data_IF_925614129180
#
_entry.id   IF_925614129180
#
_cell.length_a   1.000
_cell.length_b   1.000
_cell.length_c   1.000
_cell.angle_alpha   90.00
_cell.angle_beta   90.00
_cell.angle_gamma   90.00
#
_symmetry.space_group_name_H-M   'P 1'
#
loop_
_entity.id
_entity.type
_entity.pdbx_description
1 polymer ?
#
# COMPACT_ATOMS: atom_id res chain seq x y z
N UNK A 1 1.38 -18.52 -15.45
CA UNK A 1 2.73 -17.37 -14.97
C UNK A 1 1.61 -16.71 -13.42
N UNK A 2 2.12 -16.95 -12.64
CA UNK A 2 2.13 -16.00 -11.51
C UNK A 2 2.44 -14.39 -11.48
N UNK A 3 1.74 -14.03 -11.51
CA UNK A 3 1.64 -12.24 -12.17
C UNK A 3 0.89 -11.36 -11.05
N UNK A 4 1.34 -9.86 -10.69
CA UNK A 4 0.04 -9.09 -9.86
C UNK A 4 -0.05 -9.64 -8.61
N UNK A 5 0.62 -10.15 -8.11
CA UNK A 5 0.92 -10.18 -6.51
C UNK A 5 1.59 -9.79 -5.61
N UNK A 6 1.23 -9.46 -4.41
CA UNK A 6 2.35 -8.63 -3.33
C UNK A 6 2.34 -9.92 -2.39
N UNK A 7 3.41 -10.33 -2.24
CA UNK A 7 3.86 -10.87 -1.03
C UNK A 7 4.86 -10.96 -0.07
N UNK A 8 4.49 -9.92 0.69
CA UNK A 8 5.14 -9.41 2.17
C UNK A 8 4.96 -10.34 3.36
N UNK A 9 6.04 -10.50 3.90
CA UNK A 9 6.68 -10.67 5.13
C UNK A 9 6.76 -9.91 6.19
N UNK A 10 5.95 -9.91 7.05
CA UNK A 10 6.45 -9.43 8.31
C UNK A 10 8.07 -9.18 8.97
N UNK A 11 8.73 -10.17 8.46
CA UNK A 11 10.02 -10.28 8.78
C UNK A 11 10.71 -11.36 7.51
N UNK A 12 11.47 -10.65 7.09
CA UNK A 12 12.52 -11.34 5.92
C UNK A 12 12.39 -11.27 4.78
N UNK A 13 13.43 -12.22 3.62
CA UNK A 13 13.06 -11.50 2.76
C UNK A 13 12.61 -12.88 1.50
N UNK A 14 10.78 -12.50 0.81
CA UNK A 14 10.25 -13.82 0.43
C UNK A 14 11.16 -13.59 -1.17
N UNK A 15 11.92 -14.98 -1.59
CA UNK A 15 12.46 -15.40 -2.94
C UNK A 15 11.25 -16.03 -3.63
N UNK A 16 10.84 -14.82 -4.32
CA UNK A 16 9.86 -15.12 -5.29
C UNK A 16 9.86 -16.33 -6.21
N UNK A 17 11.62 -16.96 -6.43
CA UNK A 17 12.22 -17.90 -6.91
C UNK A 17 11.44 -19.53 -6.84
N UNK A 18 10.57 -19.81 -6.16
CA UNK A 18 10.42 -21.15 -5.72
C UNK A 18 9.12 -21.39 -6.26
N UNK A 19 8.81 -20.80 -7.39
CA UNK A 19 7.36 -21.64 -8.20
C UNK A 19 7.60 -20.75 -10.05
N UNK A 20 8.39 -20.30 -10.18
CA UNK A 20 8.64 -19.60 -11.29
C UNK A 20 8.03 -18.44 -11.29
N UNK A 21 8.07 -17.54 -10.44
CA UNK A 21 7.46 -15.91 -9.97
C UNK A 21 8.41 -15.60 -10.16
N UNK A 22 8.64 -14.24 -11.18
CA UNK A 22 9.58 -13.10 -11.27
C UNK A 22 9.25 -12.00 -10.01
N UNK A 23 9.88 -11.38 -9.73
CA UNK A 23 10.04 -10.05 -9.07
C UNK A 23 9.21 -9.01 -10.69
N UNK A 24 9.55 -9.53 -11.60
CA UNK A 24 8.83 -8.65 -12.66
C UNK A 24 7.81 -9.31 -13.11
N UNK A 25 6.75 -8.19 -12.50
CA UNK A 25 5.10 -8.05 -12.15
C UNK A 25 4.62 -8.87 -11.04
N UNK A 26 5.83 -8.60 -9.96
CA UNK A 26 5.12 -8.74 -8.53
C UNK A 26 6.12 -7.93 -7.37
N UNK A 27 5.37 -7.87 -6.46
CA UNK A 27 5.33 -6.98 -5.32
C UNK A 27 5.91 -7.76 -3.73
N UNK A 28 7.05 -7.25 -3.46
CA UNK A 28 7.13 -7.53 -1.95
C UNK A 28 7.15 -6.48 -1.26
N UNK A 29 6.24 -5.71 -0.96
CA UNK A 29 5.90 -4.42 -0.39
C UNK A 29 5.02 -3.90 0.81
N UNK A 30 5.54 -3.40 2.04
CA UNK A 30 3.80 -3.57 2.74
C UNK A 30 2.76 -2.89 2.31
N UNK A 31 1.60 -3.98 1.92
CA UNK A 31 0.17 -3.51 1.10
C UNK A 31 -0.43 -2.29 1.77
N UNK A 32 0.35 -1.64 3.01
CA UNK A 32 -0.15 -0.43 3.58
C UNK A 32 -2.07 -0.78 3.72
N UNK A 33 -2.52 -1.49 4.64
CA UNK A 33 -3.92 -1.57 5.01
C UNK A 33 -4.43 -0.37 6.10
N UNK A 34 -5.67 -0.39 5.70
CA UNK A 34 -6.36 0.83 6.35
C UNK A 34 -6.10 1.25 8.07
N UNK A 35 -6.27 -0.21 8.35
CA UNK A 35 -6.25 -0.70 9.92
C UNK A 35 -6.46 -2.05 10.15
N UNK A 36 -5.10 -2.69 10.08
CA UNK A 36 -5.14 -4.23 10.02
C UNK A 36 -5.41 -4.56 11.29
N UNK A 37 -5.11 -4.02 12.52
CA UNK A 37 -5.23 -4.43 13.97
C UNK A 37 -6.99 -4.32 14.23
N UNK A 38 -7.78 -3.64 13.65
CA UNK A 38 -9.22 -3.59 13.28
C UNK A 38 -9.66 -4.52 12.00
N UNK A 39 -8.73 -5.30 11.61
CA UNK A 39 -9.05 -6.12 10.91
C UNK A 39 -9.88 -5.60 8.98
N UNK A 40 -9.39 -4.31 9.18
CA UNK A 40 -9.54 -3.56 7.80
C UNK A 40 -8.78 -3.69 6.96
N UNK A 41 -8.91 -4.49 5.81
CA UNK A 41 -7.81 -4.86 5.15
C UNK A 41 -7.93 -4.11 3.95
N UNK A 42 -8.69 -3.23 3.67
CA UNK A 42 -9.31 -1.84 2.47
C UNK A 42 -7.83 -1.87 2.46
N UNK A 43 -6.73 -1.06 1.31
CA UNK A 43 -5.76 -0.85 1.28
C UNK A 43 -5.77 1.24 1.37
N UNK A 44 -4.61 1.59 1.40
CA UNK A 44 -4.57 3.34 1.44
C UNK A 44 -4.14 3.31 0.18
N UNK A 45 -4.97 4.79 -0.69
CA UNK A 45 -4.23 4.96 -2.07
C UNK A 45 -3.14 5.06 -2.94
N UNK A 46 -2.17 5.36 -2.15
CA UNK A 46 -0.59 5.04 -2.16
C UNK A 46 -0.31 3.94 -1.59
N UNK A 47 -0.92 2.63 -1.68
CA UNK A 47 -0.49 1.07 -1.48
C UNK A 47 0.38 0.71 -2.79
N UNK A 48 1.23 -0.40 -3.04
CA UNK A 48 2.02 -0.52 -3.72
C UNK A 48 0.50 -1.06 -4.70
N UNK A 49 -0.25 -1.85 -4.02
CA UNK A 49 -1.14 -2.99 -4.78
C UNK A 49 -2.15 -2.18 -5.08
N UNK A 50 -2.21 -0.91 -5.08
CA UNK A 50 -3.55 0.02 -5.57
C UNK A 50 -3.14 -0.13 -7.33
N UNK A 51 -4.28 0.19 -8.21
CA UNK A 51 -4.04 -0.08 -9.78
C UNK A 51 -3.10 1.23 -9.99
N UNK A 52 -3.55 1.81 -9.76
CA UNK A 52 -2.59 3.20 -9.87
C UNK A 52 -0.76 3.17 -9.77
N UNK A 53 -0.75 2.19 -8.57
CA UNK A 53 0.87 2.28 -8.64
C UNK A 53 1.70 1.15 -8.62
N UNK A 54 0.60 -0.61 -8.86
CA UNK A 54 0.39 -1.49 -9.19
C UNK A 54 1.71 -1.39 -10.39
N UNK A 55 2.62 -2.59 -10.70
CA UNK A 55 3.10 -3.13 -11.94
C UNK A 55 2.42 -2.66 -13.07
N UNK A 56 2.98 -2.14 -14.24
CA UNK A 56 2.13 -2.17 -15.85
C UNK A 56 1.11 -3.40 -16.13
N UNK A 57 0.06 -3.21 -16.60
CA UNK A 57 -0.76 -4.28 -16.67
C UNK A 57 -1.26 -4.76 -14.81
N UNK A 58 -1.17 -4.52 -13.98
CA UNK A 58 -1.63 -5.20 -13.05
C UNK A 58 -3.29 -4.18 -12.65
N UNK A 59 -4.25 -4.78 -12.36
CA UNK A 59 -5.99 -4.26 -11.56
C UNK A 59 -5.07 -3.90 -10.23
N UNK A 60 -6.30 -3.69 -9.47
CA UNK A 60 -6.54 -3.96 -7.97
C UNK A 60 -5.76 -5.35 -7.61
N UNK A 61 -4.61 -5.64 -6.91
CA UNK A 61 -4.26 -6.17 -5.63
C UNK A 61 -4.95 -6.97 -4.53
N UNK A 62 -5.30 -8.23 -4.65
CA UNK A 62 -6.18 -8.17 -3.07
C UNK A 62 -7.47 -8.01 -3.78
N UNK A 63 -8.27 -8.65 -2.67
CA UNK A 63 -9.82 -8.27 -2.34
C UNK A 63 -10.49 -7.67 -1.94
N UNK A 64 -9.99 -6.76 -1.55
CA UNK A 64 -10.70 -4.71 -0.82
C UNK A 64 -9.82 -3.97 -1.78
N UNK A 65 -10.18 -3.52 -2.01
CA UNK A 65 -9.64 -2.22 -2.77
C UNK A 65 -9.29 -1.03 -1.92
N UNK A 66 -9.09 0.32 -2.65
CA UNK A 66 -9.21 1.78 -1.80
C UNK A 66 -10.07 2.07 -0.62
N UNK A 67 -9.92 1.97 0.80
CA UNK A 67 -10.50 2.57 1.61
C UNK A 67 -10.46 3.69 2.43
N UNK A 68 -8.95 4.30 2.58
CA UNK A 68 -9.09 5.02 2.98
C UNK A 68 -7.57 5.80 2.49
N UNK A 69 -7.67 7.03 2.74
CA UNK A 69 -6.81 8.14 2.49
C UNK A 69 -5.70 8.97 2.94
N UNK A 70 -4.66 9.27 3.13
CA UNK A 70 -3.92 10.45 3.87
C UNK A 70 -4.79 11.38 4.31
N UNK A 71 -4.64 11.93 5.09
CA UNK A 71 -5.10 13.30 5.11
C UNK A 71 -3.57 13.81 5.80
N UNK A 72 -3.26 14.94 4.46
CA UNK A 72 -1.71 15.43 5.06
C UNK A 72 -1.75 16.12 6.41
N UNK A 73 -0.78 15.53 7.73
CA UNK A 73 -0.80 16.32 8.50
C UNK A 73 0.83 16.87 8.66
N UNK A 74 0.86 18.41 9.06
CA UNK A 74 1.73 18.68 9.54
C UNK A 74 1.19 19.67 10.97
N UNK A 75 2.73 18.90 11.49
CA UNK A 75 2.50 19.82 13.04
C UNK A 75 2.90 21.17 12.87
N UNK A 76 2.18 21.85 13.05
CA UNK A 76 1.82 23.59 13.56
C UNK A 76 2.01 23.90 14.66
N UNK A 77 2.71 24.95 15.26
CA UNK A 77 2.32 25.62 16.47
C UNK A 77 1.09 26.12 16.36
N UNK A 78 0.40 26.50 17.55
CA UNK A 78 -0.44 27.03 17.71
C UNK A 78 -0.68 28.36 17.21
N UNK A 79 0.41 29.09 17.13
CA UNK A 79 0.66 30.53 16.71
C UNK A 79 0.63 30.44 14.92
N UNK A 80 1.28 29.32 14.36
CA UNK A 80 1.36 28.73 13.29
C UNK A 80 -0.50 28.69 12.03
N UNK A 81 -0.87 27.84 12.99
CA UNK A 81 -2.38 27.54 12.71
C UNK A 81 -3.43 28.44 13.29
N UNK A 82 -2.87 29.73 14.03
CA UNK A 82 -3.70 30.85 14.31
C UNK A 82 -3.80 31.65 12.61
N UNK A 83 -2.01 31.54 12.03
CA UNK A 83 -2.03 32.72 10.93
C UNK A 83 -2.68 31.91 10.00
N UNK A 84 -2.52 30.71 9.61
CA UNK A 84 -3.31 30.17 8.34
C UNK A 84 -4.98 30.51 8.09
N UNK A 85 -5.74 31.07 9.11
CA UNK A 85 -7.05 31.36 9.60
C UNK A 85 -7.67 32.38 9.98
N UNK A 86 -6.56 33.63 8.92
CA UNK A 86 -6.96 34.71 9.62
C UNK A 86 -7.16 35.33 8.17
#
# INVERSE_FOLDING_TARGET
>A
MVECNDVWPDSGAIEFNCCGATVENNITADPRFCNEAASDFRIYEQSPCAAANAPPGCGQIGALGIGCSQTPVERLSWGKAKHLFR
#
